data_IF_928750807034
#
_entry.id   IF_928750807034
#
_cell.length_a   1.000
_cell.length_b   1.000
_cell.length_c   1.000
_cell.angle_alpha   90.00
_cell.angle_beta   90.00
_cell.angle_gamma   90.00
#
_symmetry.space_group_name_H-M   'P 1'
#
loop_
_entity.id
_entity.type
_entity.pdbx_description
1 polymer ?
#
# COMPACT_ATOMS: atom_id res chain seq x y z
N UNK A 1 -2.71 21.76 -8.38
CA UNK A 1 -1.57 21.25 -9.30
C UNK A 1 -0.71 20.70 -8.34
N UNK A 2 -0.34 19.65 -7.65
CA UNK A 2 0.76 19.56 -6.51
C UNK A 2 1.93 19.69 -7.23
N UNK A 3 2.41 19.88 -6.55
CA UNK A 3 4.43 20.13 -7.45
C UNK A 3 5.19 19.76 -5.93
N UNK A 4 6.42 18.93 -6.24
CA UNK A 4 7.59 19.08 -5.55
C UNK A 4 8.68 19.18 -5.74
N UNK A 5 8.68 20.98 -4.96
CA UNK A 5 10.08 21.82 -4.76
C UNK A 5 11.44 21.29 -4.54
N UNK A 6 12.23 20.62 -5.37
CA UNK A 6 13.37 20.08 -4.57
C UNK A 6 14.65 21.32 -4.59
N UNK A 7 15.25 21.10 -3.19
CA UNK A 7 16.73 22.53 -3.06
C UNK A 7 17.62 21.04 -3.07
N UNK A 8 18.64 21.79 -4.16
CA UNK A 8 19.58 20.63 -4.15
C UNK A 8 20.78 21.15 -3.10
N UNK A 9 22.20 20.78 -3.45
CA UNK A 9 23.37 21.22 -2.68
C UNK A 9 23.55 20.74 -1.25
N UNK A 10 22.68 19.60 -0.84
CA UNK A 10 22.73 18.75 0.37
C UNK A 10 22.85 17.34 0.09
N UNK A 11 23.78 16.86 0.77
CA UNK A 11 23.94 15.31 0.33
C UNK A 11 23.21 14.70 1.44
N UNK A 12 23.05 13.09 0.82
CA UNK A 12 22.18 12.31 1.16
C UNK A 12 22.91 11.80 2.68
N UNK A 13 22.77 11.77 4.09
CA UNK A 13 22.93 10.63 5.17
C UNK A 13 22.00 10.13 5.30
N UNK A 14 21.95 8.77 6.02
CA UNK A 14 21.37 8.21 6.48
C UNK A 14 20.76 6.84 5.90
N UNK A 15 19.73 5.99 6.32
CA UNK A 15 19.29 4.65 6.22
C UNK A 15 18.08 4.57 6.10
N UNK A 16 17.06 4.05 4.98
CA UNK A 16 15.35 4.32 4.29
C UNK A 16 15.32 2.64 4.52
N UNK A 17 14.14 2.39 5.09
CA UNK A 17 13.12 1.64 4.49
C UNK A 17 12.79 1.14 3.78
N UNK A 18 12.65 0.87 2.31
CA UNK A 18 11.38 0.51 1.48
C UNK A 18 9.97 0.19 2.27
N UNK A 19 8.61 0.60 1.90
CA UNK A 19 7.68 -0.10 1.97
C UNK A 19 7.61 -1.29 0.73
N UNK A 20 6.79 -2.22 0.64
CA UNK A 20 6.70 -3.29 -0.16
C UNK A 20 6.42 -3.08 -1.25
N UNK A 21 6.10 -4.09 -2.41
CA UNK A 21 6.05 -3.82 -3.73
C UNK A 21 4.93 -3.94 -3.74
N UNK A 22 4.26 -2.96 -5.07
CA UNK A 22 2.96 -2.57 -5.43
C UNK A 22 2.48 -3.74 -6.39
N UNK A 23 3.72 -3.52 -7.11
CA UNK A 23 3.66 -5.50 -8.08
C UNK A 23 2.78 -6.95 -7.29
N UNK A 24 3.69 -6.53 -6.30
CA UNK A 24 2.93 -8.18 -5.51
C UNK A 24 1.66 -7.86 -4.51
N UNK A 25 1.72 -6.71 -4.08
CA UNK A 25 0.46 -5.91 -3.40
C UNK A 25 -1.14 -6.31 -4.40
N UNK A 26 -1.20 -6.35 -5.37
CA UNK A 26 -2.14 -6.41 -6.34
C UNK A 26 -3.05 -7.81 -6.53
N UNK A 27 -1.87 -8.92 -7.01
CA UNK A 27 -2.31 -10.28 -6.77
C UNK A 27 -2.60 -10.74 -5.27
N UNK A 28 -1.95 -10.13 -4.59
CA UNK A 28 -1.92 -10.63 -3.03
C UNK A 28 -3.71 -9.75 -2.67
N UNK A 29 -3.84 -8.96 -2.50
CA UNK A 29 -5.20 -9.08 -2.71
C UNK A 29 -6.54 -9.64 -2.81
N UNK A 30 -5.97 -9.69 -4.67
CA UNK A 30 -7.05 -10.44 -4.97
C UNK A 30 -6.94 -12.08 -4.52
N UNK A 31 -5.94 -12.75 -4.27
CA UNK A 31 -5.89 -13.81 -4.12
C UNK A 31 -6.66 -13.56 -2.31
N UNK A 32 -6.90 -12.83 -1.73
CA UNK A 32 -7.47 -12.72 -0.40
C UNK A 32 -9.00 -13.24 -0.94
N UNK A 33 -9.59 -12.79 -1.73
CA UNK A 33 -10.72 -13.25 -2.15
C UNK A 33 -11.11 -14.46 -2.49
N UNK A 34 -10.04 -16.10 -2.44
CA UNK A 34 -10.03 -16.56 -3.08
C UNK A 34 -10.40 -17.36 -1.66
N UNK A 35 -10.87 -17.25 -0.48
CA UNK A 35 -11.04 -17.78 0.69
C UNK A 35 -12.04 -16.98 2.04
N UNK A 36 -12.96 -17.58 2.52
CA UNK A 36 -13.88 -16.37 3.76
C UNK A 36 -12.98 -16.62 4.44
N UNK A 37 -11.96 -17.28 5.16
CA UNK A 37 -11.24 -17.11 5.74
C UNK A 37 -10.51 -15.49 6.52
N UNK A 38 -10.13 -14.98 7.21
CA UNK A 38 -9.46 -13.57 7.37
C UNK A 38 -8.02 -13.94 7.05
N UNK A 39 -7.59 -12.61 6.04
CA UNK A 39 -6.13 -12.98 5.38
C UNK A 39 -5.42 -11.16 5.62
N UNK A 40 -4.43 -11.68 6.97
CA UNK A 40 -3.52 -10.46 7.15
C UNK A 40 -2.14 -10.37 6.10
N UNK A 41 -2.39 -9.23 5.16
CA UNK A 41 -1.36 -9.14 4.40
C UNK A 41 -0.50 -7.83 4.89
N UNK A 42 0.91 -8.32 5.07
CA UNK A 42 1.92 -7.55 5.78
C UNK A 42 2.44 -6.77 4.79
N UNK A 43 3.57 -5.40 5.03
CA UNK A 43 4.19 -3.91 4.53
C UNK A 43 3.36 -3.94 3.11
N UNK A 44 2.58 -3.40 3.05
CA UNK A 44 1.16 -3.14 2.03
C UNK A 44 2.03 -1.80 1.60
N UNK A 45 2.44 -1.01 0.72
CA UNK A 45 2.63 0.20 0.66
C UNK A 45 1.79 0.99 0.25
N UNK A 46 1.59 2.20 1.57
CA UNK A 46 0.34 3.23 0.67
C UNK A 46 0.67 4.13 -0.05
N UNK A 47 0.14 3.65 -1.26
CA UNK A 47 0.40 4.46 -2.39
C UNK A 47 -1.00 4.01 -3.32
N UNK A 48 -1.20 5.22 -3.49
CA UNK A 48 -2.56 5.28 -4.65
C UNK A 48 -3.36 3.92 -5.54
N UNK A 49 -2.49 3.64 -6.03
CA UNK A 49 -2.82 2.24 -6.50
C UNK A 49 -3.93 1.10 -6.10
N UNK A 50 -2.59 1.01 -4.68
CA UNK A 50 -2.73 0.41 -3.84
C UNK A 50 -4.31 0.46 -2.58
N UNK A 51 -4.51 1.86 -2.47
CA UNK A 51 -5.74 2.25 -1.92
C UNK A 51 -7.17 2.10 -3.17
N UNK A 52 -6.54 2.18 -3.85
CA UNK A 52 -7.60 2.00 -5.52
C UNK A 52 -8.02 0.66 -5.14
N UNK A 53 -6.81 -0.21 -4.90
CA UNK A 53 -7.69 -1.50 -5.14
C UNK A 53 -8.30 -2.20 -3.90
N UNK A 54 -7.91 -1.76 -2.65
CA UNK A 54 -8.42 -1.75 -1.94
C UNK A 54 -9.99 -1.18 -1.81
N UNK A 55 -10.34 -0.18 -1.90
CA UNK A 55 -11.79 0.55 -2.12
C UNK A 55 -12.45 -0.31 -3.33
N UNK A 56 -11.91 -1.24 -4.37
CA UNK A 56 -12.60 -1.73 -4.96
C UNK A 56 -13.11 -3.26 -4.42
N UNK A 57 -12.29 -3.78 -3.64
CA UNK A 57 -12.53 -4.88 -3.27
C UNK A 57 -13.62 -4.59 -1.76
N UNK A 58 -13.28 -3.78 -0.82
CA UNK A 58 -14.43 -3.05 -0.04
C UNK A 58 -16.02 -3.10 -0.88
N UNK A 59 -16.02 -2.43 -2.41
CA UNK A 59 -17.17 -2.13 -2.67
C UNK A 59 -17.80 -3.72 -3.48
N UNK A 60 -16.95 -4.75 -3.15
CA UNK A 60 -17.64 -5.92 -3.72
C UNK A 60 -18.17 -7.08 -2.24
N UNK A 61 -17.89 -6.05 -1.53
CA UNK A 61 -18.56 -6.58 0.33
C UNK A 61 -17.64 -6.72 0.82
N UNK A 62 -16.05 -6.94 0.86
CA UNK A 62 -14.84 -7.44 1.36
C UNK A 62 -14.89 -6.40 2.93
N UNK A 63 -14.82 -6.76 4.17
CA UNK A 63 -14.12 -5.88 5.32
C UNK A 63 -12.70 -5.97 5.46
N UNK A 64 -12.20 -4.66 4.83
CA UNK A 64 -10.70 -4.57 5.07
C UNK A 64 -10.74 -3.73 6.43
N UNK A 65 -9.50 -3.67 7.23
CA UNK A 65 -9.07 -3.20 8.50
C UNK A 65 -7.75 -3.28 7.75
N UNK A 66 -7.27 -2.15 8.20
CA UNK A 66 -6.12 -1.39 7.78
C UNK A 66 -5.07 -1.20 9.05
N UNK A 67 -4.28 -2.34 9.63
CA UNK A 67 -3.56 -2.55 11.41
C UNK A 67 -2.71 -0.94 11.44
N UNK A 68 -2.34 -0.64 10.38
CA UNK A 68 -0.96 0.37 10.74
C UNK A 68 -1.17 1.66 9.74
N UNK A 69 -1.48 2.79 10.39
CA UNK A 69 -1.59 3.89 9.64
C UNK A 69 -0.04 4.05 9.27
N UNK A 70 0.43 3.44 8.30
CA UNK A 70 2.25 4.00 7.50
C UNK A 70 1.60 5.00 7.30
N UNK A 71 2.19 6.23 7.42
CA UNK A 71 2.75 7.23 7.22
C UNK A 71 4.19 7.12 6.54
#
# INVERSE_FOLDING_TARGET
MEQFIIEGRNPLNGVVTPSGNKNAAFPLISAALLTDQPVTLYNLPNIGDVRTMLRIVEDLGVEVTCHDAHN
#
